data_IF_443630656302
#
_entry.id   IF_443630656302
#
_cell.length_a   1.000
_cell.length_b   1.000
_cell.length_c   1.000
_cell.angle_alpha   90.00
_cell.angle_beta   90.00
_cell.angle_gamma   90.00
#
_symmetry.space_group_name_H-M   'P 1'
#
loop_
_entity.id
_entity.type
_entity.pdbx_description
1 polymer ?
#
# COMPACT_ATOMS: atom_id res chain seq x y z
N UNK A 1 -19.79 11.80 16.59
CA UNK A 1 -19.26 12.91 15.82
C UNK A 1 -18.97 11.38 14.84
N UNK A 2 -17.87 10.88 14.59
CA UNK A 2 -17.49 9.72 13.81
C UNK A 2 -18.21 8.84 12.84
N UNK A 3 -19.41 8.46 13.32
CA UNK A 3 -20.71 7.92 13.01
C UNK A 3 -21.21 8.88 11.48
N UNK A 4 -21.16 9.91 12.07
CA UNK A 4 -21.59 10.96 10.75
C UNK A 4 -20.77 11.21 9.41
N UNK A 5 -19.37 10.85 10.31
CA UNK A 5 -18.26 10.86 8.73
C UNK A 5 -18.66 9.42 7.71
N UNK A 6 -19.20 8.16 8.55
CA UNK A 6 -19.19 6.83 7.39
C UNK A 6 -18.21 6.38 8.88
N UNK A 7 -17.34 6.26 9.48
CA UNK A 7 -17.31 5.40 10.32
C UNK A 7 -18.53 4.59 11.45
N UNK A 8 -17.57 2.82 11.20
CA UNK A 8 -18.68 2.46 12.59
C UNK A 8 -18.37 2.19 14.31
N UNK A 9 -18.83 3.25 14.81
CA UNK A 9 -18.46 2.94 16.16
C UNK A 9 -17.87 2.26 16.73
N UNK A 10 -18.48 1.18 16.67
CA UNK A 10 -18.33 -0.50 17.16
C UNK A 10 -17.18 -1.10 16.69
N UNK A 11 -16.18 -0.45 15.52
CA UNK A 11 -15.05 -0.87 14.67
C UNK A 11 -13.86 -0.18 15.85
N UNK A 12 -13.98 0.63 16.41
CA UNK A 12 -12.99 1.80 16.63
C UNK A 12 -12.74 1.78 18.56
N UNK A 13 -11.63 1.53 18.69
CA UNK A 13 -11.47 1.56 20.23
C UNK A 13 -11.42 2.94 20.85
N UNK A 14 -11.78 2.84 21.94
CA UNK A 14 -12.49 4.68 22.75
C UNK A 14 -10.93 4.05 24.20
N UNK A 15 -9.71 4.91 24.32
CA UNK A 15 -8.77 4.52 25.24
C UNK A 15 -8.49 5.97 25.54
N UNK A 16 -9.59 5.92 27.17
CA UNK A 16 -8.66 6.99 28.21
C UNK A 16 -7.29 7.08 28.57
N UNK A 17 -6.67 7.72 28.14
CA UNK A 17 -5.14 7.76 28.05
C UNK A 17 -4.74 9.21 29.05
N UNK A 18 -3.22 8.86 29.29
CA UNK A 18 -3.01 10.90 29.44
C UNK A 18 -1.68 10.15 29.29
N UNK A 19 -1.48 11.16 27.71
CA UNK A 19 -0.33 11.15 27.39
C UNK A 19 0.67 11.48 27.55
N UNK A 20 1.32 12.66 28.98
CA UNK A 20 1.91 13.03 29.32
C UNK A 20 2.36 12.03 30.93
N UNK A 21 1.34 11.74 31.47
CA UNK A 21 1.86 10.28 32.67
C UNK A 21 2.16 9.26 32.12
N UNK A 22 1.84 8.76 30.46
CA UNK A 22 1.63 7.30 30.12
C UNK A 22 0.83 6.62 30.70
N UNK A 23 -0.87 7.33 31.36
CA UNK A 23 -1.97 6.45 31.46
C UNK A 23 -2.19 5.57 30.38
N UNK A 24 -2.57 4.10 31.05
CA UNK A 24 -3.26 3.47 29.71
C UNK A 24 -2.21 3.50 28.48
N UNK A 25 -1.15 4.08 28.36
CA UNK A 25 -0.50 4.14 27.09
C UNK A 25 0.02 2.57 26.51
N UNK A 26 1.10 1.84 27.34
CA UNK A 26 1.34 0.78 27.53
C UNK A 26 1.04 -0.41 28.58
N UNK A 27 0.55 0.23 30.19
CA UNK A 27 0.49 -0.59 30.85
C UNK A 27 -1.00 0.19 31.49
N UNK A 28 -2.30 -0.61 32.06
CA UNK A 28 -3.14 0.05 32.42
C UNK A 28 -2.96 0.79 33.57
N UNK A 29 -3.56 1.68 33.89
CA UNK A 29 -3.80 3.38 34.56
C UNK A 29 -4.14 2.52 36.36
N UNK A 30 -3.61 2.69 37.24
CA UNK A 30 -4.16 2.99 38.49
C UNK A 30 -5.17 3.57 39.23
N UNK A 31 -4.92 5.16 38.13
CA UNK A 31 -5.89 5.82 38.36
C UNK A 31 -7.36 5.97 37.53
N UNK A 32 -7.61 5.00 36.93
CA UNK A 32 -8.85 5.02 36.15
C UNK A 32 -9.25 3.33 36.74
N UNK A 33 -9.90 3.18 37.90
CA UNK A 33 -10.83 2.04 38.36
C UNK A 33 -12.02 1.51 37.43
N UNK A 34 -12.68 2.94 37.13
CA UNK A 34 -14.30 2.72 36.33
C UNK A 34 -13.94 2.19 35.19
N UNK A 35 -12.42 1.75 34.00
CA UNK A 35 -12.39 1.73 33.58
C UNK A 35 -12.03 0.19 33.05
N UNK A 36 -13.14 -0.25 32.17
CA UNK A 36 -12.59 -1.54 32.13
C UNK A 36 -12.13 -2.53 30.70
N UNK A 37 -11.46 -1.62 29.85
CA UNK A 37 -11.33 -1.86 28.78
C UNK A 37 -12.08 -1.25 27.71
N UNK A 38 -11.29 -1.48 25.97
CA UNK A 38 -12.07 -1.26 25.18
C UNK A 38 -12.28 -2.48 24.57
N UNK A 39 -13.70 -2.81 23.97
CA UNK A 39 -14.26 -3.80 23.09
C UNK A 39 -14.33 -2.79 21.46
N UNK A 40 -13.52 -3.83 20.85
CA UNK A 40 -14.32 -3.16 19.23
C UNK A 40 -14.68 -4.66 18.53
N UNK A 41 -15.30 -4.56 17.64
CA UNK A 41 -16.18 -5.59 16.49
C UNK A 41 -15.70 -5.17 15.09
N UNK A 42 -15.14 -6.88 14.27
CA UNK A 42 -14.63 -6.21 12.99
C UNK A 42 -14.90 -7.40 12.44
N UNK A 43 -15.50 -7.37 10.90
CA UNK A 43 -15.73 -8.51 10.38
C UNK A 43 -16.08 -10.11 11.05
N UNK A 44 -16.88 -9.47 12.61
CA UNK A 44 -17.32 -10.87 13.07
C UNK A 44 -16.43 -11.20 14.41
N UNK A 45 -15.07 -10.48 14.27
CA UNK A 45 -14.12 -10.99 15.29
C UNK A 45 -14.47 -9.77 16.71
N UNK A 46 -14.54 -10.44 18.09
CA UNK A 46 -14.27 -9.57 18.74
C UNK A 46 -12.62 -9.28 19.55
N UNK A 47 -12.69 -8.16 20.08
CA UNK A 47 -11.17 -7.73 20.59
C UNK A 47 -11.72 -6.69 21.53
N UNK A 48 -10.69 -7.25 22.73
CA UNK A 48 -10.75 -5.98 23.59
C UNK A 48 -9.54 -6.03 24.57
N UNK A 49 -9.39 -4.96 24.80
CA UNK A 49 -7.76 -4.47 25.95
C UNK A 49 -8.42 -3.31 26.43
N UNK A 50 -7.08 -2.84 27.40
CA UNK A 50 -7.02 -1.45 27.79
C UNK A 50 -6.13 -0.93 28.04
N UNK A 51 -4.71 -1.24 27.29
CA UNK A 51 -4.26 0.45 26.71
C UNK A 51 -3.76 0.80 25.25
N UNK A 52 -3.60 1.80 24.95
CA UNK A 52 -3.38 2.20 23.61
C UNK A 52 -2.52 1.08 22.67
N UNK A 53 -1.42 0.94 23.13
CA UNK A 53 -0.63 -0.46 22.53
C UNK A 53 -1.85 -1.86 22.05
N UNK A 54 -1.99 -2.13 22.79
CA UNK A 54 -3.32 -3.13 22.61
C UNK A 54 -4.36 -2.76 21.62
N UNK A 55 -4.69 -1.77 21.50
CA UNK A 55 -5.71 -1.47 20.79
C UNK A 55 -4.60 -1.08 19.22
N UNK A 56 -3.47 -0.41 19.37
CA UNK A 56 -2.78 -0.70 18.20
C UNK A 56 -2.32 -2.06 17.58
N UNK A 57 -1.87 -2.66 18.42
CA UNK A 57 -1.83 -4.45 17.79
C UNK A 57 -3.26 -5.08 17.33
N UNK A 58 -4.53 -4.55 18.04
CA UNK A 58 -5.28 -4.93 17.31
C UNK A 58 -6.00 -4.48 15.76
N UNK A 59 -5.16 -3.92 15.41
CA UNK A 59 -5.47 -3.23 14.20
C UNK A 59 -5.29 -4.64 13.35
N UNK A 60 -6.12 -5.42 12.15
CA UNK A 60 -5.70 -5.79 11.44
C UNK A 60 -4.60 -5.69 10.34
N UNK A 61 -3.92 -5.94 9.99
CA UNK A 61 -3.22 -5.83 8.63
C UNK A 61 -4.02 -5.31 7.78
N UNK A 62 -3.73 -4.30 6.46
CA UNK A 62 -4.29 -4.09 5.00
C UNK A 62 -4.45 -5.20 4.87
N UNK A 63 -5.11 -5.77 3.93
CA UNK A 63 -5.07 -6.87 2.72
C UNK A 63 -4.60 -5.88 1.61
N UNK A 64 -3.89 -6.60 1.55
CA UNK A 64 -2.89 -6.15 -0.25
C UNK A 64 -3.89 -6.48 -1.25
N UNK A 65 -4.08 -5.62 -2.00
CA UNK A 65 -4.90 -5.74 -3.23
C UNK A 65 -4.59 -6.26 -4.40
N UNK A 66 -4.00 -7.59 -4.29
CA UNK A 66 -3.52 -8.44 -5.25
C UNK A 66 -4.64 -8.70 -6.42
N UNK A 67 -5.49 -9.02 -6.40
CA UNK A 67 -6.64 -9.55 -7.18
C UNK A 67 -7.32 -8.18 -7.98
N UNK A 68 -6.75 -7.04 -7.68
CA UNK A 68 -6.82 -5.62 -8.48
C UNK A 68 -6.35 -5.58 -9.54
N UNK A 69 -7.00 -4.79 -10.72
CA UNK A 69 -5.88 -4.26 -12.25
C UNK A 69 -4.29 -4.13 -11.47
N UNK A 70 -3.70 -4.03 -11.98
CA UNK A 70 -1.73 -3.30 -11.98
C UNK A 70 -2.02 -2.20 -12.02
N UNK A 71 -1.82 -1.15 -10.98
CA UNK A 71 -1.42 0.57 -11.11
C UNK A 71 -0.36 0.44 -10.29
N UNK A 72 0.62 0.99 -10.78
CA UNK A 72 1.67 1.31 -10.54
C UNK A 72 2.01 2.78 -10.85
N UNK A 73 1.88 3.84 -10.09
CA UNK A 73 2.19 4.97 -10.18
C UNK A 73 3.94 5.22 -10.43
N UNK A 74 4.17 6.14 -11.61
CA UNK A 74 6.16 6.07 -11.98
C UNK A 74 6.50 7.73 -10.94
N UNK A 75 7.18 7.16 -10.35
CA UNK A 75 7.93 8.57 -9.34
C UNK A 75 9.09 8.71 -9.80
N UNK A 76 10.06 8.30 -10.57
CA UNK A 76 10.71 8.70 -11.88
C UNK A 76 11.17 7.80 -12.79
N UNK A 77 12.05 8.39 -14.06
CA UNK A 77 12.50 7.16 -14.58
C UNK A 77 13.29 7.62 -15.31
N UNK A 78 14.51 6.53 -15.22
CA UNK A 78 16.19 6.36 -15.39
C UNK A 78 16.23 5.81 -17.12
N UNK A 79 17.06 6.31 -17.65
CA UNK A 79 17.89 5.64 -18.66
C UNK A 79 19.26 5.36 -18.02
N UNK A 80 19.29 3.83 -17.99
CA UNK A 80 20.75 3.04 -17.94
C UNK A 80 21.24 2.60 -18.99
N UNK A 81 22.56 3.08 -18.96
CA UNK A 81 23.14 2.65 -20.25
C UNK A 81 23.18 1.05 -20.25
N UNK A 82 23.14 0.30 -21.63
CA UNK A 82 23.27 -1.28 -21.79
C UNK A 82 21.64 -1.78 -21.09
N UNK A 83 20.72 -1.11 -20.39
CA UNK A 83 19.38 -1.54 -20.18
C UNK A 83 18.57 -1.03 -20.89
N UNK A 84 18.45 -0.06 -20.69
CA UNK A 84 17.10 0.90 -21.73
C UNK A 84 16.81 1.69 -20.67
N UNK A 85 15.14 1.75 -20.64
CA UNK A 85 14.38 2.97 -19.79
C UNK A 85 14.21 1.88 -18.93
N UNK A 86 14.36 2.74 -17.84
CA UNK A 86 13.77 2.02 -16.37
C UNK A 86 13.05 3.05 -15.60
N UNK A 87 11.57 2.94 -15.45
CA UNK A 87 10.57 3.40 -14.81
C UNK A 87 10.70 3.12 -13.54
N UNK A 88 10.79 3.39 -12.11
CA UNK A 88 10.56 3.28 -10.87
C UNK A 88 9.01 4.06 -10.43
N UNK A 89 8.34 2.94 -9.23
CA UNK A 89 7.76 3.32 -8.34
C UNK A 89 6.78 2.15 -7.89
N UNK A 90 5.90 2.84 -6.88
CA UNK A 90 5.09 1.61 -5.86
C UNK A 90 4.17 1.37 -6.52
N UNK A 91 4.01 -0.71 -6.80
CA UNK A 91 2.86 -1.12 -6.89
C UNK A 91 1.54 -0.61 -5.96
N UNK A 92 0.65 -0.23 -6.08
CA UNK A 92 -0.79 0.60 -5.31
C UNK A 92 -1.33 -0.36 -5.60
N UNK A 93 -1.86 -1.10 -6.78
CA UNK A 93 -2.28 -1.98 -6.87
C UNK A 93 -2.64 -3.71 -7.92
N UNK A 94 -3.16 -4.95 -7.61
CA UNK A 94 -2.09 -5.86 -8.63
C UNK A 94 -1.03 -6.43 -8.74
N UNK A 95 -0.36 -7.32 -9.41
CA UNK A 95 0.75 -7.49 -9.40
C UNK A 95 1.69 -7.41 -10.58
N UNK A 96 2.92 -6.82 -10.85
CA UNK A 96 3.79 -6.82 -12.01
C UNK A 96 5.00 -7.77 -11.91
N UNK A 97 5.03 -8.51 -13.44
CA UNK A 97 5.84 -9.52 -13.52
C UNK A 97 6.54 -9.31 -14.71
N UNK A 98 7.82 -9.53 -14.85
CA UNK A 98 8.83 -10.00 -16.08
C UNK A 98 7.78 -10.42 -17.42
N UNK A 99 8.12 -9.74 -18.61
CA UNK A 99 6.91 -10.45 -19.45
C UNK A 99 5.14 -10.24 -19.61
N UNK A 100 4.92 -9.43 -18.48
CA UNK A 100 3.93 -8.42 -18.91
C UNK A 100 3.82 -7.55 -20.18
N UNK A 101 2.31 -7.17 -20.64
CA UNK A 101 2.64 -5.80 -21.40
C UNK A 101 1.86 -4.87 -20.67
N UNK A 102 2.15 -4.03 -20.58
CA UNK A 102 1.57 -2.84 -20.02
C UNK A 102 1.72 -1.55 -20.60
N UNK A 103 0.82 -0.83 -19.70
CA UNK A 103 0.27 0.56 -20.62
C UNK A 103 0.22 1.23 -19.61
N UNK A 104 0.71 2.68 -19.88
CA UNK A 104 1.43 4.10 -19.36
C UNK A 104 0.08 4.94 -19.73
N UNK A 105 -0.97 5.32 -18.83
CA UNK A 105 -1.04 6.50 -18.92
C UNK A 105 -1.16 7.85 -18.13
N UNK A 106 -1.07 8.78 -19.00
CA UNK A 106 -2.17 9.56 -19.82
C UNK A 106 -1.66 9.19 -21.39
N UNK A 107 -0.45 8.62 -21.52
CA UNK A 107 0.31 8.79 -22.85
C UNK A 107 0.01 7.62 -23.86
N UNK A 108 -0.92 6.62 -22.83
CA UNK A 108 -0.95 5.33 -23.88
C UNK A 108 -0.69 5.23 -24.89
N UNK A 109 0.83 4.84 -24.00
CA UNK A 109 2.07 3.72 -24.43
C UNK A 109 2.31 2.21 -24.22
N UNK A 110 2.11 1.38 -25.15
CA UNK A 110 2.09 0.01 -24.39
C UNK A 110 3.33 -0.54 -24.45
N UNK A 111 3.93 -1.54 -23.95
CA UNK A 111 5.05 -2.39 -24.33
C UNK A 111 5.23 -3.54 -23.36
N UNK A 112 6.20 -4.36 -23.87
CA UNK A 112 6.75 -5.35 -22.72
C UNK A 112 7.84 -4.62 -21.26
N UNK A 113 7.21 -5.17 -20.80
CA UNK A 113 8.02 -5.54 -19.27
C UNK A 113 9.28 -6.43 -19.10
N UNK A 114 10.38 -6.44 -19.32
CA UNK A 114 11.76 -7.36 -19.29
C UNK A 114 12.38 -7.84 -18.27
N UNK A 115 12.53 -7.35 -17.19
CA UNK A 115 12.78 -7.03 -15.40
C UNK A 115 12.02 -6.63 -14.95
N UNK A 116 12.13 -7.13 -13.36
CA UNK A 116 11.82 -5.88 -12.19
C UNK A 116 12.49 -6.89 -11.34
N UNK A 117 13.31 -5.43 -10.50
CA UNK A 117 13.70 -5.42 -9.58
C UNK A 117 13.58 -4.37 -7.95
N UNK A 118 14.07 -4.60 -7.17
CA UNK A 118 13.74 -4.31 -5.95
C UNK A 118 15.12 -4.57 -5.25
N UNK A 119 16.00 -3.10 -4.58
CA UNK A 119 16.81 -3.47 -4.15
C UNK A 119 18.58 -3.91 -4.85
N UNK A 120 18.10 -3.64 -5.73
CA UNK A 120 19.52 -4.51 -6.99
C UNK A 120 19.27 -5.97 -6.80
N UNK A 121 18.18 -6.66 -6.38
CA UNK A 121 17.67 -7.95 -6.86
C UNK A 121 16.52 -8.39 -7.56
N UNK A 122 16.80 -9.29 -8.41
CA UNK A 122 15.60 -9.67 -9.70
C UNK A 122 14.20 -9.77 -9.07
N UNK A 123 13.51 -9.90 -8.89
CA UNK A 123 12.12 -10.50 -8.75
C UNK A 123 11.41 -10.55 -9.63
N UNK A 124 10.95 -12.71 -9.33
CA UNK A 124 9.44 -12.80 -10.62
C UNK A 124 8.20 -12.16 -10.78
N UNK A 125 8.26 -11.71 -9.56
CA UNK A 125 6.80 -10.71 -9.31
C UNK A 125 6.84 -9.79 -8.50
N UNK A 126 6.51 -8.19 -8.47
CA UNK A 126 6.15 -7.56 -7.21
C UNK A 126 4.77 -7.10 -7.34
N UNK A 127 4.70 -7.13 -6.32
CA UNK A 127 3.21 -6.73 -5.37
C UNK A 127 2.84 -5.74 -4.43
N UNK A 128 1.80 -5.54 -3.91
CA UNK A 128 1.00 -3.86 -3.61
C UNK A 128 2.03 -3.61 -2.85
N UNK A 129 2.53 -2.19 -2.11
CA UNK A 129 3.94 -1.87 -1.36
C UNK A 129 5.29 -1.72 -1.67
N UNK A 130 5.37 -2.74 -2.91
CA UNK A 130 6.81 -2.65 -3.17
C UNK A 130 7.59 -1.87 -4.17
N UNK A 131 8.37 -1.07 -3.81
CA UNK A 131 9.09 0.10 -4.53
C UNK A 131 9.85 -0.40 -5.16
N UNK A 132 9.54 -0.46 -7.16
CA UNK A 132 10.65 -1.53 -7.97
C UNK A 132 10.90 -0.39 -8.94
N UNK A 133 12.22 -0.77 -9.44
CA UNK A 133 12.61 -0.61 -11.05
C UNK A 133 12.02 -1.86 -12.29
N UNK A 134 11.50 -1.32 -13.48
CA UNK A 134 11.44 -2.28 -14.55
C UNK A 134 11.75 -1.81 -15.34
N UNK A 135 12.62 -3.04 -16.30
CA UNK A 135 13.24 -2.29 -17.60
C UNK A 135 11.91 -2.61 -18.97
N UNK A 136 11.82 -1.95 -19.65
CA UNK A 136 10.80 -1.45 -20.90
C UNK A 136 11.45 -1.75 -22.48
N UNK A 137 10.93 -1.96 -22.83
CA UNK A 137 11.78 -1.95 -24.23
C UNK A 137 10.69 -1.04 -25.43
N UNK A 138 11.75 -0.40 -26.51
CA UNK A 138 11.24 0.65 -27.22
C UNK A 138 10.24 1.83 -26.78
N UNK A 139 10.78 2.18 -25.71
CA UNK A 139 10.03 3.43 -25.06
C UNK A 139 11.40 4.27 -24.44
N UNK A 140 11.25 5.62 -25.00
CA UNK A 140 12.06 6.42 -24.67
C UNK A 140 11.79 7.11 -23.32
N UNK A 141 12.97 7.26 -22.31
CA UNK A 141 12.72 8.41 -21.66
C UNK A 141 12.04 9.45 -21.18
N UNK A 142 11.69 10.01 -22.50
CA UNK A 142 11.27 11.61 -22.89
C UNK A 142 9.57 11.19 -22.66
N UNK A 143 9.17 10.02 -23.19
CA UNK A 143 7.68 9.71 -23.34
C UNK A 143 7.38 9.47 -21.84
N UNK A 144 7.79 9.09 -20.83
CA UNK A 144 7.72 8.81 -19.58
C UNK A 144 7.88 9.74 -19.02
N UNK A 145 6.54 10.17 -17.75
CA UNK A 145 7.24 11.04 -17.04
C UNK A 145 6.19 10.69 -15.57
N UNK A 146 7.84 11.02 -14.74
CA UNK A 146 6.47 10.99 -12.86
C UNK A 146 5.11 11.45 -13.00
N UNK A 147 4.57 10.69 -12.24
CA UNK A 147 2.81 10.75 -12.02
C UNK A 147 1.97 9.91 -13.37
N UNK A 148 2.57 9.92 -14.75
CA UNK A 148 2.27 8.80 -15.04
C UNK A 148 1.83 7.31 -14.42
N UNK A 149 0.75 6.40 -14.88
CA UNK A 149 0.30 5.43 -13.99
C UNK A 149 0.45 4.61 -15.27
N UNK A 150 1.17 3.36 -14.55
CA UNK A 150 1.58 2.10 -15.80
C UNK A 150 0.24 1.19 -15.01
N UNK A 151 -0.20 0.43 -15.72
CA UNK A 151 -0.81 -1.23 -15.80
C UNK A 151 -0.76 -1.31 -16.83
N UNK A 152 -1.28 -3.47 -16.53
CA UNK A 152 -1.94 -3.99 -17.34
C UNK A 152 -2.17 -4.06 -18.70
N UNK A 153 -1.91 -3.89 -19.80
CA UNK A 153 -2.93 -3.96 -21.01
C UNK A 153 -3.41 -4.87 -21.15
N UNK A 154 -3.85 -5.49 -20.70
CA UNK A 154 -4.87 -7.00 -21.04
C UNK A 154 -5.95 -7.16 -19.75
N UNK A 155 -6.06 -6.45 -18.26
CA UNK A 155 -6.83 -5.94 -17.26
C UNK A 155 -6.70 -5.00 -16.75
N UNK A 156 -7.87 -4.36 -17.39
CA UNK A 156 -8.55 -2.87 -17.13
C UNK A 156 -7.69 -1.86 -16.90
N UNK A 157 -6.95 -1.36 -18.08
CA UNK A 157 -5.55 -0.52 -18.27
C UNK A 157 -5.93 0.94 -17.94
N UNK A 158 -5.04 1.36 -17.40
CA UNK A 158 -5.53 3.05 -16.84
C UNK A 158 -5.49 3.79 -18.18
N UNK A 159 -6.00 4.56 -17.91
CA UNK A 159 -6.51 5.69 -19.10
C UNK A 159 -6.58 7.29 -18.33
#
# INVERSE_FOLDING_TARGET
>A
YIKKIGYNPATVPFVPISGWNGDNMLEPSTNMGWYKGWSIERKGNKTEGKTLLQALDAMEPPSRPLDKPLRLPLQDVYKIGGIGTVPVGRVETGILKPGMVVTFAPANITTEVKSVEMHHEALTEAVPGDNVGFNVKNVSVKELRRGYVCGDSKDSPPK
#
